data_IF_012220706533
#
_entry.id   IF_012220706533
#
_cell.length_a   1.000
_cell.length_b   1.000
_cell.length_c   1.000
_cell.angle_alpha   90.00
_cell.angle_beta   90.00
_cell.angle_gamma   90.00
#
_symmetry.space_group_name_H-M   'P 1'
#
loop_
_entity.id
_entity.type
_entity.pdbx_description
1 polymer ?
#
# COMPACT_ATOMS: atom_id res chain seq x y z
N UNK A 1 -6.80 25.58 8.93
CA UNK A 1 -6.72 26.62 7.98
C UNK A 1 -5.13 26.21 7.73
N UNK A 2 -4.63 26.22 6.43
CA UNK A 2 -2.97 26.45 6.22
C UNK A 2 -3.00 27.71 4.57
N UNK A 3 -2.16 28.07 5.29
CA UNK A 3 -1.80 29.11 3.98
C UNK A 3 -0.52 28.14 2.85
N UNK A 4 -0.97 28.69 1.78
CA UNK A 4 0.49 28.06 0.54
C UNK A 4 0.59 29.06 -0.19
N UNK A 5 1.71 29.53 -0.76
CA UNK A 5 1.64 30.22 -1.47
C UNK A 5 2.32 29.18 -2.94
N UNK A 6 1.68 29.85 -3.57
CA UNK A 6 1.96 28.41 -5.10
C UNK A 6 2.97 29.59 -5.93
N UNK A 7 3.42 30.84 -5.44
CA UNK A 7 4.41 31.16 -6.51
C UNK A 7 5.68 30.81 -5.57
N UNK A 8 6.03 30.78 -4.76
CA UNK A 8 7.46 29.82 -4.00
C UNK A 8 7.59 28.39 -3.90
N UNK A 9 6.67 27.67 -4.65
CA UNK A 9 6.71 26.09 -4.76
C UNK A 9 6.29 26.00 -6.31
N UNK A 10 7.27 26.29 -7.64
CA UNK A 10 6.66 25.94 -8.49
C UNK A 10 6.58 24.62 -9.14
N UNK A 11 5.16 24.05 -9.26
CA UNK A 11 4.94 22.83 -10.37
C UNK A 11 3.91 22.13 -9.26
N UNK A 12 3.58 23.17 -7.68
CA UNK A 12 2.49 23.05 -6.99
C UNK A 12 1.15 22.69 -7.37
N UNK A 13 0.57 21.73 -7.04
CA UNK A 13 -0.87 21.83 -7.62
C UNK A 13 -1.96 22.06 -6.37
N UNK A 14 -3.12 22.72 -6.56
CA UNK A 14 -4.36 22.45 -5.60
C UNK A 14 -5.35 21.66 -6.59
N UNK A 15 -6.15 20.45 -5.72
CA UNK A 15 -6.98 19.75 -6.05
C UNK A 15 -8.39 20.18 -5.40
N UNK A 16 -9.64 20.41 -5.39
CA UNK A 16 -10.70 20.69 -4.69
C UNK A 16 -11.25 19.41 -5.04
N UNK A 17 -11.24 18.82 -3.54
CA UNK A 17 -12.49 17.54 -3.59
C UNK A 17 -13.58 17.62 -3.71
N UNK A 18 -14.27 17.09 -4.57
CA UNK A 18 -15.60 16.68 -4.70
C UNK A 18 -16.49 17.34 -3.23
N UNK A 19 -17.70 18.23 -3.34
CA UNK A 19 -18.66 18.69 -2.38
C UNK A 19 -18.58 17.83 -1.41
N UNK A 20 -19.17 16.31 -1.56
CA UNK A 20 -19.72 15.48 -1.31
C UNK A 20 -19.03 14.42 -0.77
N UNK A 21 -17.97 14.52 -1.14
CA UNK A 21 -16.72 14.00 -0.12
C UNK A 21 -16.46 14.43 1.40
N UNK A 22 -16.37 13.43 2.16
CA UNK A 22 -16.15 13.86 3.38
C UNK A 22 -14.54 14.13 3.62
N UNK A 23 -14.14 15.04 4.22
CA UNK A 23 -12.49 15.10 4.56
C UNK A 23 -11.99 13.96 5.01
N UNK A 24 -12.32 13.33 6.00
CA UNK A 24 -12.35 11.94 6.12
C UNK A 24 -11.83 11.38 5.08
N UNK A 25 -12.71 11.01 4.28
CA UNK A 25 -12.53 9.77 3.28
C UNK A 25 -11.08 10.69 2.01
N UNK A 26 -11.27 11.94 1.87
CA UNK A 26 -10.14 12.64 1.12
C UNK A 26 -8.73 12.51 1.59
N UNK A 27 -8.67 12.72 3.44
CA UNK A 27 -7.70 12.15 3.69
C UNK A 27 -6.54 11.02 3.46
N UNK A 28 -7.06 10.13 2.82
CA UNK A 28 -6.94 8.67 1.85
C UNK A 28 -6.09 9.15 0.62
N UNK A 29 -6.32 9.96 0.09
CA UNK A 29 -6.59 10.13 -1.17
C UNK A 29 -4.43 10.45 -1.40
N UNK A 30 -3.90 10.75 -0.73
CA UNK A 30 -2.25 10.67 -0.52
C UNK A 30 -2.02 9.64 -0.37
N UNK A 31 -2.10 8.77 0.44
CA UNK A 31 -2.09 7.55 0.54
C UNK A 31 -2.26 6.08 -0.12
N UNK A 32 -3.24 6.38 -0.72
CA UNK A 32 -3.83 5.63 -1.77
C UNK A 32 -3.61 5.94 -3.06
N UNK A 33 -3.20 7.16 -3.22
CA UNK A 33 -2.21 7.90 -4.90
C UNK A 33 -0.85 7.31 -4.65
N UNK A 34 -0.11 6.76 -3.71
CA UNK A 34 1.53 5.87 -3.89
C UNK A 34 1.23 4.62 -4.14
N UNK A 35 0.27 4.19 -3.85
CA UNK A 35 -0.47 2.43 -4.35
C UNK A 35 -0.45 2.62 -5.51
N UNK A 36 -1.26 3.34 -5.56
CA UNK A 36 -1.85 3.52 -7.21
C UNK A 36 -0.56 3.88 -8.38
N UNK A 37 0.36 4.88 -8.03
CA UNK A 37 1.23 5.13 -8.37
C UNK A 37 2.66 3.86 -8.65
N UNK A 38 2.45 2.96 -7.69
CA UNK A 38 3.29 2.08 -7.73
C UNK A 38 2.90 0.72 -8.65
N UNK A 39 1.78 0.58 -8.99
CA UNK A 39 0.82 -0.28 -10.21
C UNK A 39 0.62 0.50 -11.07
N UNK A 40 0.79 1.75 -11.24
CA UNK A 40 1.42 2.09 -12.89
C UNK A 40 2.80 1.81 -13.25
N UNK A 41 3.65 2.25 -12.28
CA UNK A 41 5.02 2.05 -12.84
C UNK A 41 5.38 0.40 -13.04
N UNK A 42 4.74 -0.03 -12.39
CA UNK A 42 4.37 -1.66 -13.19
C UNK A 42 3.92 -1.93 -14.30
N UNK A 43 2.59 -1.24 -14.30
CA UNK A 43 1.95 -1.29 -15.77
C UNK A 43 2.78 -0.71 -16.99
N UNK A 44 3.29 0.39 -16.84
CA UNK A 44 4.12 0.96 -17.53
C UNK A 44 5.54 0.63 -18.54
N UNK A 45 5.82 -0.43 -17.67
CA UNK A 45 6.91 -0.89 -17.85
C UNK A 45 6.43 -2.67 -18.20
N UNK A 46 5.37 -3.06 -18.78
CA UNK A 46 4.78 -3.99 -19.26
C UNK A 46 4.61 -5.04 -18.35
N UNK A 47 4.57 -4.99 -17.11
CA UNK A 47 4.59 -6.25 -15.77
C UNK A 47 3.50 -6.01 -15.28
N UNK A 48 2.57 -5.04 -15.40
CA UNK A 48 1.24 -5.19 -14.67
C UNK A 48 0.00 -5.36 -16.26
N UNK A 49 -0.94 -6.31 -16.35
CA UNK A 49 -1.82 -6.64 -17.01
C UNK A 49 -3.11 -6.56 -16.52
N UNK A 50 -4.07 -7.13 -17.19
CA UNK A 50 -5.89 -7.36 -16.52
C UNK A 50 -5.68 -8.84 -15.79
N UNK A 51 -6.35 -8.83 -14.77
CA UNK A 51 -6.35 -10.29 -14.61
C UNK A 51 -4.75 -11.06 -14.07
N UNK A 52 -3.65 -10.31 -13.98
CA UNK A 52 -2.42 -10.43 -12.95
C UNK A 52 -2.77 -10.67 -11.49
N UNK A 53 -1.72 -11.82 -11.03
CA UNK A 53 -1.88 -11.78 -9.57
C UNK A 53 -0.93 -10.93 -9.04
N UNK A 54 -1.22 -10.30 -7.94
CA UNK A 54 -0.94 -8.86 -7.16
C UNK A 54 -0.35 -9.59 -6.16
N UNK A 55 1.02 -9.36 -5.51
CA UNK A 55 1.35 -9.41 -3.83
C UNK A 55 1.73 -8.38 -3.54
N UNK A 56 0.91 -7.86 -2.53
CA UNK A 56 1.60 -6.75 -1.55
C UNK A 56 2.12 -7.05 -0.30
N UNK A 57 3.19 -6.85 -0.26
CA UNK A 57 4.30 -6.78 1.13
C UNK A 57 4.10 -5.54 1.66
N UNK A 58 3.20 -5.91 3.40
CA UNK A 58 2.89 -4.85 4.28
C UNK A 58 1.17 -4.63 4.17
N UNK A 59 1.05 -5.13 5.32
CA UNK A 59 -0.72 -4.50 5.82
C UNK A 59 -0.56 -3.17 6.10
N UNK A 60 0.47 -2.42 6.51
CA UNK A 60 0.23 -0.94 6.93
C UNK A 60 -1.29 -0.19 5.98
N UNK A 61 -1.39 1.11 6.21
CA UNK A 61 -2.17 1.71 5.62
C UNK A 61 -1.94 1.44 4.17
N UNK A 62 -0.95 2.22 3.75
CA UNK A 62 -0.41 2.08 2.57
C UNK A 62 -0.61 0.74 1.66
N UNK A 63 0.04 -0.19 1.70
CA UNK A 63 -0.45 -1.70 1.47
C UNK A 63 -1.48 -2.15 1.22
N UNK A 64 -2.57 -1.53 2.42
CA UNK A 64 -4.17 -2.37 2.55
C UNK A 64 -5.11 -1.40 1.32
N UNK A 65 -4.14 -0.02 1.30
CA UNK A 65 -4.78 0.96 0.26
C UNK A 65 -4.35 0.48 -1.27
N UNK A 66 -3.07 -0.26 -1.22
CA UNK A 66 -2.52 -0.46 -2.92
C UNK A 66 -3.30 -2.25 -3.07
N UNK A 67 -3.77 -2.57 -2.12
CA UNK A 67 -4.70 -4.11 -2.36
C UNK A 67 -6.09 -3.52 -3.33
N UNK A 68 -6.90 -2.67 -2.67
CA UNK A 68 -8.00 -1.80 -3.25
C UNK A 68 -7.41 -1.17 -4.47
N UNK A 69 -6.08 -0.79 -4.35
CA UNK A 69 -5.83 0.17 -5.72
C UNK A 69 -5.33 -1.22 -7.07
N UNK A 70 -4.96 -1.88 -6.55
CA UNK A 70 -4.72 -3.50 -7.62
C UNK A 70 -5.91 -4.30 -8.22
N UNK A 71 -6.81 -4.17 -7.37
CA UNK A 71 -8.46 -4.47 -7.52
C UNK A 71 -9.29 -3.64 -8.52
N UNK A 72 -9.14 -2.29 -8.33
CA UNK A 72 -9.52 -1.47 -9.16
C UNK A 72 -8.65 -0.96 -10.55
N UNK A 73 -7.62 -1.51 -10.85
CA UNK A 73 -6.61 -1.69 -11.55
C UNK A 73 -6.99 -2.58 -12.56
N UNK A 74 -7.57 -3.66 -11.93
CA UNK A 74 -7.78 -4.84 -12.89
C UNK A 74 -6.96 -6.63 -12.83
N UNK A 75 -6.40 -7.07 -10.84
CA UNK A 75 -5.80 -7.50 -11.02
C UNK A 75 -6.48 -8.71 -10.87
N UNK A 76 -5.83 -9.50 -11.10
CA UNK A 76 -7.05 -11.24 -11.16
C UNK A 76 -6.99 -11.80 -9.70
N UNK A 77 -6.34 -11.86 -8.87
CA UNK A 77 -6.01 -11.97 -8.09
C UNK A 77 -4.95 -11.10 -6.54
N UNK A 78 -5.21 -10.62 -5.45
CA UNK A 78 -3.89 -10.37 -4.65
C UNK A 78 -4.23 -10.97 -3.61
N UNK A 79 -3.07 -11.07 -2.83
CA UNK A 79 -2.57 -11.47 -1.77
C UNK A 79 -2.00 -10.22 -1.25
N UNK A 80 -2.15 -10.33 0.71
CA UNK A 80 -1.62 -9.42 1.14
C UNK A 80 -0.60 -10.42 1.71
N UNK A 81 0.71 -9.86 2.84
CA UNK A 81 1.49 -10.59 3.40
C UNK A 81 1.55 -9.65 4.24
N UNK A 82 1.87 -9.98 5.44
CA UNK A 82 1.68 -8.96 6.86
C UNK A 82 1.57 -9.31 8.04
N UNK A 83 1.33 -8.57 8.70
CA UNK A 83 0.54 -8.76 10.36
C UNK A 83 0.57 -7.43 10.94
N UNK A 84 -0.26 -7.06 12.17
CA UNK A 84 -1.23 -8.32 12.95
C UNK A 84 -2.44 -9.33 12.25
N UNK A 85 -2.62 -9.88 12.40
CA UNK A 85 -3.85 -10.62 12.08
C UNK A 85 -5.36 -9.22 12.46
N UNK A 86 -5.46 -9.18 13.18
CA UNK A 86 -6.58 -7.85 13.54
C UNK A 86 -5.84 -7.26 14.28
N UNK A 87 -5.80 -5.65 13.66
CA UNK A 87 -6.73 -5.34 12.92
C UNK A 87 -6.59 -5.58 11.31
N UNK A 88 -5.55 -5.60 11.09
CA UNK A 88 -4.64 -5.16 9.73
C UNK A 88 -5.35 -6.35 8.53
N UNK A 89 -4.88 -7.51 8.30
CA UNK A 89 -5.04 -8.73 7.58
C UNK A 89 -6.40 -8.87 7.44
N UNK A 90 -7.22 -9.09 8.94
CA UNK A 90 -8.97 -8.45 8.24
C UNK A 90 -9.39 -7.72 7.92
N UNK A 91 -8.90 -6.48 7.79
CA UNK A 91 -9.31 -5.40 7.08
C UNK A 91 -8.64 -5.32 5.49
N UNK A 92 -7.53 -5.72 5.15
CA UNK A 92 -7.00 -6.38 3.75
C UNK A 92 -8.03 -7.20 2.76
N UNK A 93 -8.11 -7.99 3.27
CA UNK A 93 -9.46 -8.92 2.81
C UNK A 93 -10.68 -7.73 2.52
N UNK A 94 -11.07 -7.45 3.75
CA UNK A 94 -12.18 -6.29 3.15
C UNK A 94 -11.86 -5.51 2.48
N UNK A 95 -10.97 -5.34 1.96
CA UNK A 95 -10.38 -4.52 0.85
C UNK A 95 -9.90 -5.31 -0.94
N UNK A 96 -10.44 -6.30 -0.38
CA UNK A 96 -9.83 -7.06 -1.51
C UNK A 96 -8.89 -8.52 -2.01
N UNK A 97 -8.06 -8.05 -0.69
CA UNK A 97 -7.54 -9.17 -0.56
C UNK A 97 -8.02 -10.77 -0.62
N UNK A 98 -7.44 -11.63 -1.72
CA UNK A 98 -8.61 -12.89 -1.60
C UNK A 98 -7.79 -13.98 -0.64
N UNK A 99 -6.16 -13.61 -0.55
CA UNK A 99 -5.82 -14.63 0.56
C UNK A 99 -4.86 -13.64 1.21
N UNK A 100 -4.55 -14.50 2.13
CA UNK A 100 -2.99 -13.19 3.36
C UNK A 100 -2.42 -14.15 3.58
N UNK A 101 -1.22 -13.61 3.95
CA UNK A 101 -0.24 -14.83 4.45
C UNK A 101 0.33 -13.94 5.96
N UNK A 102 0.09 -14.26 6.98
CA UNK A 102 0.78 -13.70 8.15
C UNK A 102 1.78 -13.86 8.39
N UNK A 103 2.96 -13.09 9.04
CA UNK A 103 4.23 -13.03 8.75
C UNK A 103 4.67 -13.51 10.69
N UNK A 104 3.68 -13.40 11.29
CA UNK A 104 3.56 -14.02 13.06
C UNK A 104 3.48 -15.25 12.91
N UNK A 105 2.75 -16.15 11.90
CA UNK A 105 2.26 -17.39 11.67
C UNK A 105 3.42 -18.09 10.74
N UNK A 106 3.38 -17.60 9.30
CA UNK A 106 5.13 -17.91 8.77
C UNK A 106 6.04 -17.30 8.86
N UNK A 107 7.08 -17.58 10.38
CA UNK A 107 8.05 -16.52 10.97
C UNK A 107 9.69 -16.71 9.77
N UNK A 108 9.29 -18.05 8.87
CA UNK A 108 10.52 -17.74 8.42
C UNK A 108 10.60 -17.33 6.23
N UNK A 109 11.40 -16.25 5.98
CA UNK A 109 11.25 -16.50 4.30
C UNK A 109 10.98 -17.51 3.64
N UNK A 110 11.63 -18.62 3.95
CA UNK A 110 11.02 -19.91 2.86
C UNK A 110 9.60 -20.51 3.24
N UNK A 111 9.04 -20.00 4.79
CA UNK A 111 7.66 -20.54 4.80
C UNK A 111 6.89 -19.73 4.13
N UNK A 112 6.93 -18.33 4.30
CA UNK A 112 6.27 -17.17 3.83
C UNK A 112 6.37 -17.13 1.42
N UNK A 113 7.24 -17.83 1.24
CA UNK A 113 7.72 -17.73 0.06
C UNK A 113 6.89 -19.32 -0.51
N UNK A 114 7.46 -20.30 0.11
CA UNK A 114 6.26 -21.21 -0.02
C UNK A 114 4.89 -20.99 -0.22
N UNK A 115 4.31 -20.80 0.79
CA UNK A 115 2.72 -20.14 1.01
C UNK A 115 2.65 -19.50 -0.15
N UNK A 116 3.05 -18.39 -0.68
CA UNK A 116 2.59 -17.41 -1.14
C UNK A 116 2.35 -18.12 -2.82
N UNK A 117 3.70 -19.51 -2.75
CA UNK A 117 3.39 -20.21 -4.26
C UNK A 117 2.31 -20.88 -4.26
N UNK A 118 2.35 -21.94 -3.25
CA UNK A 118 1.06 -22.49 -2.81
C UNK A 118 0.00 -21.80 -3.11
N UNK A 119 -0.25 -20.75 -2.75
CA UNK A 119 -1.59 -20.02 -3.16
C UNK A 119 -1.85 -19.49 -4.88
N UNK A 120 -0.58 -19.04 -5.32
CA UNK A 120 -0.42 -18.94 -6.84
C UNK A 120 -0.23 -20.14 -7.56
N UNK A 121 -0.53 -21.25 -7.30
CA UNK A 121 -0.45 -22.57 -8.38
C UNK A 121 1.22 -22.90 -8.39
N UNK A 122 2.12 -22.45 -7.85
CA UNK A 122 3.79 -22.55 -8.14
C UNK A 122 4.26 -21.86 -8.88
N UNK A 123 3.64 -21.07 -10.06
CA UNK A 123 4.58 -20.42 -10.99
C UNK A 123 5.05 -19.15 -10.33
N UNK A 124 4.58 -18.30 -9.62
CA UNK A 124 4.91 -17.18 -8.90
C UNK A 124 3.94 -15.95 -8.85
N UNK A 125 3.95 -15.31 -8.41
CA UNK A 125 2.96 -13.54 -8.75
C UNK A 125 4.10 -13.14 -10.16
N UNK A 126 2.62 -12.25 -10.58
CA UNK A 126 3.06 -12.16 -11.64
C UNK A 126 3.90 -10.06 -11.17
N UNK A 127 3.67 -9.79 -10.00
CA UNK A 127 3.88 -8.37 -9.62
C UNK A 127 3.90 -8.59 -8.01
N UNK A 128 4.98 -8.11 -7.87
CA UNK A 128 4.85 -7.76 -6.52
C UNK A 128 5.31 -6.50 -5.89
N UNK A 129 4.65 -6.11 -4.92
CA UNK A 129 4.97 -4.08 -4.43
C UNK A 129 5.12 -4.15 -2.98
N UNK A 130 6.39 -3.66 -2.82
CA UNK A 130 6.60 -3.82 -1.47
C UNK A 130 6.34 -2.63 -0.67
N UNK A 131 5.59 -2.48 0.51
CA UNK A 131 5.03 -1.44 1.15
C UNK A 131 5.66 -1.80 2.95
N UNK A 132 6.00 -2.33 3.19
CA UNK A 132 6.45 -3.11 4.36
C UNK A 132 7.79 -1.98 4.88
N UNK A 133 8.72 -1.14 4.03
CA UNK A 133 9.82 -0.91 4.61
C UNK A 133 10.63 -1.58 5.40
N UNK A 134 10.60 -3.06 5.23
CA UNK A 134 11.37 -3.79 6.08
C UNK A 134 12.55 -4.57 4.55
N UNK A 135 13.33 -4.02 5.41
CA UNK A 135 14.63 -4.64 4.05
C UNK A 135 14.75 -5.88 3.93
N UNK A 136 14.83 -6.80 4.76
CA UNK A 136 13.92 -8.35 4.40
C UNK A 136 12.92 -8.58 3.04
N UNK A 137 12.05 -7.47 3.00
CA UNK A 137 10.59 -7.56 1.93
C UNK A 137 11.51 -7.51 0.49
N UNK A 138 12.49 -7.16 0.24
CA UNK A 138 12.76 -6.80 -0.94
C UNK A 138 13.67 -8.35 -1.61
N UNK A 139 14.42 -9.05 -1.16
CA UNK A 139 15.04 -10.71 -1.19
C UNK A 139 13.71 -11.37 -1.15
N UNK A 140 13.00 -11.30 -0.12
CA UNK A 140 11.77 -12.19 -0.24
C UNK A 140 10.60 -12.04 -1.26
N UNK A 141 10.16 -11.02 -1.55
CA UNK A 141 9.39 -10.28 -2.54
C UNK A 141 10.25 -11.06 -4.23
N UNK A 142 11.17 -10.91 -4.17
CA UNK A 142 11.98 -11.40 -5.77
C UNK A 142 11.22 -12.97 -6.14
N UNK A 143 11.44 -13.60 -4.67
CA UNK A 143 11.11 -14.98 -4.79
C UNK A 143 9.65 -15.04 -5.04
N UNK A 144 8.68 -14.48 -4.36
CA UNK A 144 7.51 -14.56 -4.38
C UNK A 144 7.23 -14.29 -6.12
N UNK A 145 7.51 -13.93 -6.97
CA UNK A 145 7.57 -13.32 -8.73
C UNK A 145 7.75 -14.96 -9.45
N UNK A 146 7.18 -14.87 -10.40
CA UNK A 146 7.42 -15.68 -11.81
C UNK A 146 7.93 -15.56 -12.06
N UNK A 147 9.26 -16.04 -13.31
CA UNK A 147 9.74 -15.69 -14.61
C UNK A 147 9.06 -14.55 -15.19
N UNK A 148 10.04 -13.58 -15.60
CA UNK A 148 9.79 -12.61 -15.99
C UNK A 148 8.53 -11.40 -15.19
N UNK A 149 8.56 -11.58 -14.08
CA UNK A 149 7.51 -10.78 -13.34
C UNK A 149 8.53 -9.73 -12.87
N UNK A 150 7.33 -8.55 -12.29
CA UNK A 150 7.93 -7.61 -11.71
C UNK A 150 8.11 -7.04 -9.93
N UNK A 151 9.03 -6.70 -9.79
CA UNK A 151 9.36 -5.93 -8.39
C UNK A 151 9.09 -4.58 -8.34
N UNK A 152 8.17 -4.02 -7.37
CA UNK A 152 8.26 -2.51 -7.29
C UNK A 152 8.25 -2.18 -5.85
N UNK A 153 9.77 -1.86 -5.41
CA UNK A 153 10.02 -1.40 -4.47
C UNK A 153 9.69 0.02 -4.09
N UNK A 154 8.62 0.51 -2.75
CA UNK A 154 8.62 1.85 -2.70
C UNK A 154 7.89 2.02 -0.90
N UNK A 155 8.26 0.72 0.17
CA UNK A 155 8.62 0.74 1.00
C UNK A 155 10.01 0.87 1.97
N UNK A 156 10.73 1.24 1.19
CA UNK A 156 12.16 1.39 1.57
C UNK A 156 12.52 3.25 1.83
N UNK A 157 11.41 3.75 1.47
CA UNK A 157 11.39 5.45 1.84
C UNK A 157 12.13 6.28 2.93
N UNK A 158 12.61 5.08 3.84
CA UNK A 158 12.97 5.29 5.55
C UNK A 158 14.34 5.00 5.57
N UNK A 159 14.91 4.38 4.57
CA UNK A 159 16.34 3.66 4.54
C UNK A 159 16.29 3.22 6.00
N UNK A 160 15.45 2.08 6.24
CA UNK A 160 15.39 1.27 7.36
C UNK A 160 16.49 0.37 7.34
N UNK A 161 17.66 0.49 6.76
CA UNK A 161 19.05 -0.19 6.42
C UNK A 161 19.53 -1.11 5.20
N UNK A 162 20.32 -1.37 4.84
CA UNK A 162 20.76 -2.11 4.11
C UNK A 162 20.58 -3.82 3.88
N UNK A 163 20.39 -4.42 2.62
CA UNK A 163 20.56 -6.05 2.81
C UNK A 163 21.00 -6.59 1.32
N UNK A 164 21.52 -7.48 2.22
CA UNK A 164 21.93 -8.60 0.64
C UNK A 164 21.06 -9.10 -0.41
N UNK A 165 21.00 -9.11 -1.51
CA UNK A 165 20.20 -9.40 -2.69
C UNK A 165 21.27 -9.73 -3.44
N UNK A 166 20.66 -11.57 -3.86
CA UNK A 166 21.14 -12.32 -4.61
C UNK A 166 21.02 -11.66 -6.27
N UNK A 167 21.17 -10.79 -7.10
CA UNK A 167 21.65 -10.25 -8.28
C UNK A 167 21.17 -11.58 -9.34
N UNK A 168 21.81 -12.55 -9.29
CA UNK A 168 21.70 -14.05 -9.99
C UNK A 168 20.53 -14.49 -10.08
N UNK A 169 19.54 -14.03 -8.96
CA UNK A 169 17.83 -14.35 -9.23
C UNK A 169 17.39 -13.53 -9.72
N UNK A 170 17.52 -12.28 -9.92
CA UNK A 170 17.25 -11.04 -10.80
C UNK A 170 17.30 -11.80 -12.19
N UNK A 171 18.69 -12.16 -12.31
CA UNK A 171 18.84 -12.07 -13.54
C UNK A 171 18.35 -13.51 -14.29
N UNK A 172 18.65 -14.69 -13.85
CA UNK A 172 17.98 -15.63 -14.18
C UNK A 172 16.47 -15.78 -14.55
N UNK A 173 15.48 -14.90 -13.21
CA UNK A 173 14.56 -15.09 -13.49
C UNK A 173 13.60 -13.86 -14.62
N UNK A 174 14.81 -13.53 -15.43
CA UNK A 174 14.22 -12.39 -15.96
C UNK A 174 13.36 -11.19 -15.56
N UNK A 175 13.79 -10.22 -14.08
CA UNK A 175 13.05 -10.06 -13.08
C UNK A 175 13.09 -8.35 -13.88
N UNK A 176 11.70 -7.86 -14.05
CA UNK A 176 11.94 -5.86 -13.72
C UNK A 176 12.05 -5.84 -12.29
N UNK A 177 13.32 -4.63 -11.94
CA UNK A 177 13.22 -4.10 -10.61
C UNK A 177 12.66 -2.61 -10.73
N UNK A 178 11.72 -2.55 -10.28
CA UNK A 178 11.21 -0.79 -10.24
C UNK A 178 11.64 -0.10 -8.87
N UNK A 179 12.33 0.92 -8.82
CA UNK A 179 11.68 2.34 -7.74
C UNK A 179 10.29 2.43 -7.73
N UNK A 180 9.44 3.27 -6.69
CA UNK A 180 8.33 4.01 -6.77
C UNK A 180 8.46 4.72 -6.05
N UNK A 181 8.93 6.13 -6.01
CA UNK A 181 8.74 7.31 -4.89
C UNK A 181 7.78 8.23 -4.83
N UNK A 182 7.31 8.35 -3.80
CA UNK A 182 5.62 8.79 -3.46
C UNK A 182 4.61 8.62 -4.65
N UNK A 183 4.20 10.06 -4.90
CA UNK A 183 3.51 10.63 -6.22
C UNK A 183 3.90 11.45 -6.66
N UNK A 184 3.70 11.67 -8.10
CA UNK A 184 3.64 13.33 -8.41
C UNK A 184 2.36 13.90 -8.36
N UNK A 185 2.24 15.49 -8.42
CA UNK A 185 1.27 15.92 -8.71
C UNK A 185 0.32 15.75 -9.71
N UNK A 186 0.62 14.87 -10.68
CA UNK A 186 -0.56 14.61 -11.86
C UNK A 186 -1.50 12.71 -11.14
N UNK A 187 -0.49 12.74 -10.43
CA UNK A 187 -1.18 11.10 -9.78
C UNK A 187 -2.67 11.24 -8.93
N UNK A 188 -2.44 12.22 -8.00
CA UNK A 188 -3.00 12.50 -6.96
C UNK A 188 -4.38 12.79 -7.53
N UNK A 189 -4.90 13.54 -8.23
CA UNK A 189 -6.55 13.10 -8.75
C UNK A 189 -6.99 11.86 -9.10
N UNK A 190 -6.21 11.07 -9.23
CA UNK A 190 -6.34 9.65 -9.36
C UNK A 190 -6.69 8.91 -8.38
N UNK A 191 -6.14 8.97 -7.11
CA UNK A 191 -6.39 8.63 -5.61
C UNK A 191 -7.81 9.24 -5.27
N UNK A 192 -8.15 10.67 -5.48
CA UNK A 192 -8.88 11.39 -5.00
C UNK A 192 -10.22 10.68 -5.74
N UNK A 193 -10.20 10.40 -7.21
CA UNK A 193 -11.31 10.23 -8.00
C UNK A 193 -11.72 8.34 -7.66
N UNK A 194 -10.86 7.45 -7.39
CA UNK A 194 -10.95 6.47 -7.08
C UNK A 194 -11.63 6.40 -5.70
N UNK A 195 -11.83 6.97 -4.70
CA UNK A 195 -11.79 7.09 -3.53
C UNK A 195 -13.22 7.26 -3.60
N UNK A 196 -14.02 8.41 -4.49
CA UNK A 196 -15.16 8.64 -5.16
C UNK A 196 -15.74 7.95 -5.09
N UNK A 197 -15.20 7.17 -6.66
CA UNK A 197 -15.63 6.55 -7.28
C UNK A 197 -16.28 5.05 -6.28
N UNK A 198 -15.22 4.69 -5.55
CA UNK A 198 -15.62 3.58 -4.31
C UNK A 198 -16.15 3.63 -3.51
N UNK A 199 -16.40 5.25 -2.62
CA UNK A 199 -16.40 4.84 -1.27
C UNK A 199 -17.72 4.69 -0.99
N UNK A 200 -18.27 3.69 -1.58
CA UNK A 200 -19.70 2.77 -1.26
C UNK A 200 -19.06 1.42 -1.15
N UNK A 201 -17.90 0.91 -1.57
CA UNK A 201 -17.58 -0.50 -2.57
C UNK A 201 -16.28 -0.51 -1.45
N UNK A 202 -15.91 -0.54 -0.98
CA UNK A 202 -14.80 -0.49 0.52
C UNK A 202 -14.93 0.40 1.60
N UNK A 203 -14.89 -0.37 2.83
CA UNK A 203 -15.20 0.25 3.91
C UNK A 203 -14.11 1.03 4.38
N UNK A 204 -13.86 2.28 3.27
CA UNK A 204 -12.08 2.89 3.71
C UNK A 204 -12.41 4.08 4.96
N UNK A 205 -13.21 4.07 5.77
CA UNK A 205 -13.27 4.90 6.91
C UNK A 205 -12.97 3.26 8.42
N UNK A 206 -12.88 2.59 8.11
CA UNK A 206 -12.37 1.36 8.76
C UNK A 206 -11.00 1.44 8.85
N UNK A 207 -10.49 1.85 8.30
CA UNK A 207 -9.02 2.16 8.64
C UNK A 207 -8.52 2.77 8.87
N UNK A 208 -9.24 4.03 9.83
CA UNK A 208 -8.95 5.48 10.46
C UNK A 208 -9.53 5.07 12.06
N UNK A 209 -8.69 4.80 12.93
CA UNK A 209 -8.59 5.12 14.35
C UNK A 209 -8.65 6.87 14.52
N UNK A 210 -9.49 7.18 15.12
CA UNK A 210 -10.18 8.41 15.46
C UNK A 210 -9.24 9.38 16.79
N UNK A 211 -8.41 10.17 16.72
CA UNK A 211 -8.21 11.05 18.25
C UNK A 211 -8.50 12.10 17.81
N UNK A 212 -8.72 12.97 19.12
CA UNK A 212 -8.90 14.43 19.47
C UNK A 212 -7.36 15.37 18.79
N UNK A 213 -7.61 16.04 18.53
CA UNK A 213 -6.26 17.42 18.28
C UNK A 213 -5.80 18.09 19.97
N UNK A 214 -5.73 17.02 20.76
CA UNK A 214 -5.12 16.93 21.87
C UNK A 214 -3.71 16.78 21.84
N UNK A 215 -3.24 17.16 23.23
CA UNK A 215 -1.37 16.68 23.46
C UNK A 215 -1.73 15.09 23.82
N UNK A 216 -2.15 14.49 24.75
CA UNK A 216 -3.01 13.32 24.80
C UNK A 216 -3.24 12.38 23.53
N UNK A 217 -4.70 13.09 23.02
CA UNK A 217 -4.74 12.11 21.59
C UNK A 217 -3.63 11.79 20.95
N UNK A 218 -2.77 13.17 20.91
CA UNK A 218 -1.88 12.80 19.32
C UNK A 218 -0.61 11.83 20.35
N UNK A 219 -0.47 11.80 21.41
CA UNK A 219 0.90 10.72 22.29
C UNK A 219 -0.55 9.32 21.98
N UNK A 220 -1.42 9.22 22.34
CA UNK A 220 -2.11 8.21 22.20
C UNK A 220 -2.03 7.58 20.64
N UNK A 221 -2.54 8.70 19.49
CA UNK A 221 -2.25 8.11 18.25
C UNK A 221 -0.82 7.53 18.03
N UNK A 222 0.41 7.99 18.49
CA UNK A 222 1.86 7.80 17.88
C UNK A 222 1.87 6.41 18.82
N UNK A 223 1.43 6.07 20.29
CA UNK A 223 1.59 5.10 21.05
C UNK A 223 0.93 3.45 19.94
N UNK A 224 -0.31 3.74 19.65
CA UNK A 224 -1.38 2.71 19.33
C UNK A 224 -0.38 2.35 17.99
N UNK A 225 -0.46 3.52 16.79
CA UNK A 225 0.35 3.08 15.51
C UNK A 225 1.82 2.31 15.88
N UNK A 226 2.44 2.88 17.27
CA UNK A 226 3.89 2.20 16.73
C UNK A 226 3.67 0.79 17.20
N UNK A 227 2.83 0.72 18.09
CA UNK A 227 2.30 -0.67 18.92
C UNK A 227 1.35 -2.45 17.64
N UNK A 228 1.00 -0.81 16.67
CA UNK A 228 0.08 -1.55 15.44
C UNK A 228 -1.48 -2.02 16.08
N UNK A 229 -1.81 -1.19 16.69
CA UNK A 229 -3.15 -1.53 17.25
C UNK A 229 -4.32 -0.82 16.28
N UNK A 230 -4.11 -0.20 15.51
CA UNK A 230 -4.39 0.62 14.53
C UNK A 230 -3.87 0.37 13.25
N UNK A 231 -4.92 0.39 12.30
CA UNK A 231 -4.05 0.60 11.01
C UNK A 231 -3.53 1.90 10.41
N UNK A 232 -5.05 3.24 10.88
CA UNK A 232 -4.18 4.53 10.16
C UNK A 232 -4.85 5.56 11.42
N UNK A 233 -3.96 5.87 12.12
CA UNK A 233 -4.16 7.28 13.08
C UNK A 233 -4.59 8.32 12.50
N UNK A 234 -5.76 8.54 12.60
CA UNK A 234 -6.22 9.85 11.87
C UNK A 234 -6.68 11.14 13.40
N UNK A 235 -6.29 12.47 13.66
CA UNK A 235 -6.01 13.46 14.35
C UNK A 235 -7.38 14.59 13.60
N UNK A 236 -8.43 14.54 14.58
CA UNK A 236 -9.07 15.19 13.59
C UNK A 236 -8.98 16.69 14.51
N UNK A 237 -8.50 17.87 14.18
CA UNK A 237 -8.45 19.05 14.60
C UNK A 237 -9.97 19.64 15.03
N UNK A 238 -11.36 19.45 14.41
CA UNK A 238 -12.69 19.45 15.27
C UNK A 238 -13.22 18.45 14.76
N UNK A 239 -14.15 18.71 15.89
CA UNK A 239 -14.60 17.28 15.89
C UNK A 239 -16.20 17.53 14.92
N UNK A 240 -16.10 18.72 14.97
CA UNK A 240 -17.67 18.79 13.97
C UNK A 240 -17.26 18.23 11.90
N UNK A 241 -15.99 17.84 11.97
CA UNK A 241 -15.66 17.01 10.57
C UNK A 241 -15.28 15.45 10.76
N UNK A 242 -15.99 15.33 11.80
CA UNK A 242 -15.66 13.93 12.13
C UNK A 242 -16.46 12.92 10.79
N UNK A 243 -17.25 13.38 10.59
CA UNK A 243 -18.01 12.67 8.92
C UNK A 243 -18.02 13.69 7.66
#
# INVERSE_FOLDING_TARGET
YVYVDLGMLPGTKIYKLPDDMSLRLGSLSEPLTSGIRSLNRARSAGGFNWNDTVVIQGSGPIGILAVAAAQEMGAGRVICVGAPEEPRLKLARKFGAEATVNIEEYKTADERIRRVRDIVGGFGADVVVDCSGHPTAGPEGIEFLRDGGTYVEMGQFTDAGSIQTNWHRICTKDLNVLGSWAFTANDLPLGVEMLYKTRNKYPWLEMQTIYPFTEAGVTQAVEDAMAMRTVKSTILPWPEIAD
#
